data_IF_574863442019
#
_entry.id   IF_574863442019
#
_cell.length_a   1.000
_cell.length_b   1.000
_cell.length_c   1.000
_cell.angle_alpha   90.00
_cell.angle_beta   90.00
_cell.angle_gamma   90.00
#
_symmetry.space_group_name_H-M   'P 1'
#
loop_
_entity.id
_entity.type
_entity.pdbx_description
1 polymer ?
#
# COMPACT_ATOMS: atom_id res chain seq x y z
N UNK A 1 -13.49 4.95 -17.28
CA UNK A 1 -12.30 4.46 -17.73
C UNK A 1 -11.05 3.97 -16.79
N UNK A 2 -11.10 2.82 -16.93
CA UNK A 2 -10.20 1.93 -16.37
C UNK A 2 -8.32 1.60 -17.32
N UNK A 3 -7.62 2.53 -16.90
CA UNK A 3 -6.41 2.72 -17.16
C UNK A 3 -5.90 1.47 -16.73
N UNK A 4 -4.53 1.35 -17.38
CA UNK A 4 -4.08 -0.26 -17.13
C UNK A 4 -3.04 0.22 -15.66
N UNK A 5 -3.56 -1.55 -14.92
CA UNK A 5 -2.08 -1.95 -14.19
C UNK A 5 -1.59 -1.36 -13.07
N UNK A 6 -1.79 -0.14 -13.18
CA UNK A 6 -0.81 0.64 -11.77
C UNK A 6 -1.68 0.38 -10.26
N UNK A 7 -0.87 0.01 -9.63
CA UNK A 7 -1.29 -0.32 -7.91
C UNK A 7 -2.26 1.31 -7.15
N UNK A 8 -3.51 0.62 -6.63
CA UNK A 8 -4.08 2.00 -6.15
C UNK A 8 -3.49 2.24 -5.88
N UNK A 9 -3.66 3.79 -4.77
CA UNK A 9 -3.38 4.99 -4.17
C UNK A 9 -4.06 3.89 -2.74
N UNK A 10 -3.74 3.58 -1.00
CA UNK A 10 -4.45 2.78 -0.13
C UNK A 10 -5.42 4.24 0.24
N UNK A 11 -5.28 5.47 -0.39
CA UNK A 11 -6.50 5.80 -0.03
C UNK A 11 -7.58 6.19 -0.87
N UNK A 12 -7.40 5.94 -2.01
CA UNK A 12 -8.36 5.85 -3.18
C UNK A 12 -9.50 4.64 -2.58
N UNK A 13 -8.34 3.63 -2.34
CA UNK A 13 -8.97 2.14 -1.74
C UNK A 13 -10.28 2.45 -0.71
N UNK A 14 -9.65 2.98 0.55
CA UNK A 14 -10.23 2.99 1.52
C UNK A 14 -11.61 4.16 1.31
N UNK A 15 -11.16 5.32 0.46
CA UNK A 15 -12.40 6.02 0.07
C UNK A 15 -13.24 5.14 -0.88
N UNK A 16 -13.20 4.99 -1.76
CA UNK A 16 -14.05 4.18 -2.87
C UNK A 16 -14.67 3.03 -2.36
N UNK A 17 -13.89 2.05 -2.31
CA UNK A 17 -14.43 0.74 -1.25
C UNK A 17 -15.31 0.56 -0.08
N UNK A 18 -14.51 1.67 0.86
CA UNK A 18 -15.55 0.97 2.24
C UNK A 18 -15.99 2.25 2.89
N UNK A 19 -15.40 3.82 2.43
CA UNK A 19 -16.03 4.73 2.91
C UNK A 19 -17.27 5.36 2.49
N UNK A 20 -17.12 5.61 0.86
CA UNK A 20 -18.67 5.67 0.18
C UNK A 20 -19.96 4.61 0.13
N UNK A 21 -19.38 3.23 -0.30
CA UNK A 21 -20.41 2.99 0.00
C UNK A 21 -21.07 2.35 1.70
N UNK A 22 -20.16 2.65 2.27
CA UNK A 22 -21.03 2.42 4.09
C UNK A 22 -21.44 3.43 4.63
N UNK A 23 -21.67 5.43 3.63
CA UNK A 23 -21.73 6.17 4.11
C UNK A 23 -20.90 6.69 5.40
N UNK A 24 -19.68 6.34 5.46
CA UNK A 24 -19.19 6.54 6.49
C UNK A 24 -18.10 7.78 6.52
N UNK A 25 -18.24 8.80 7.10
CA UNK A 25 -17.13 10.18 6.97
C UNK A 25 -15.96 9.57 7.44
N UNK A 26 -15.00 10.46 6.89
CA UNK A 26 -13.53 10.90 7.01
C UNK A 26 -13.69 11.08 8.88
N UNK A 27 -14.78 11.87 9.26
CA UNK A 27 -14.47 12.26 10.86
C UNK A 27 -14.92 10.69 11.65
N UNK A 28 -16.00 10.73 11.46
CA UNK A 28 -16.48 9.13 11.80
C UNK A 28 -15.15 8.24 11.96
N UNK A 29 -14.83 7.79 10.75
CA UNK A 29 -13.49 6.72 10.64
C UNK A 29 -12.29 7.38 11.90
N UNK A 30 -12.00 8.50 11.72
CA UNK A 30 -10.71 9.33 12.68
C UNK A 30 -11.54 8.89 13.76
N UNK A 31 -12.67 9.24 14.30
CA UNK A 31 -12.77 8.73 15.62
C UNK A 31 -13.32 7.81 15.77
N UNK A 32 -13.87 6.54 15.01
CA UNK A 32 -13.57 4.99 15.49
C UNK A 32 -12.20 4.76 15.22
N UNK A 33 -11.00 4.92 14.97
CA UNK A 33 -9.27 4.86 15.03
C UNK A 33 -8.85 5.84 16.13
N UNK A 34 -9.77 6.62 16.90
CA UNK A 34 -9.02 7.27 18.28
C UNK A 34 -8.22 8.19 17.33
N UNK A 35 -8.00 9.09 16.79
CA UNK A 35 -6.97 9.80 15.76
C UNK A 35 -7.40 11.38 15.01
N UNK A 36 -6.65 11.57 14.84
CA UNK A 36 -6.91 13.12 14.26
C UNK A 36 -7.99 12.81 12.87
N UNK A 37 -8.74 14.01 12.64
CA UNK A 37 -8.75 13.98 11.01
C UNK A 37 -7.99 14.04 10.11
N UNK A 38 -7.25 14.92 10.07
CA UNK A 38 -6.31 15.31 9.71
C UNK A 38 -5.45 13.62 9.08
N UNK A 39 -5.23 12.92 10.25
CA UNK A 39 -4.41 11.57 9.26
C UNK A 39 -5.57 10.84 8.59
N UNK A 40 -7.01 10.82 8.30
CA UNK A 40 -7.58 10.15 7.59
C UNK A 40 -7.24 10.86 6.21
N UNK A 41 -7.59 11.93 6.20
CA UNK A 41 -7.46 12.86 5.18
C UNK A 41 -6.16 12.68 4.53
N UNK A 42 -4.86 12.69 5.23
CA UNK A 42 -3.69 12.76 4.64
C UNK A 42 -3.54 11.24 3.80
N UNK A 43 -4.19 10.23 4.67
CA UNK A 43 -4.08 8.77 3.80
C UNK A 43 -5.06 8.94 2.23
N UNK A 44 -5.88 9.65 2.71
CA UNK A 44 -7.06 9.94 1.48
C UNK A 44 -6.55 10.44 0.07
N UNK A 45 -5.62 11.47 0.36
CA UNK A 45 -5.21 12.44 -0.17
C UNK A 45 -3.46 11.53 -1.18
N UNK A 46 -3.08 10.70 -0.16
CA UNK A 46 -2.19 9.61 -0.24
C UNK A 46 -0.64 11.01 0.04
N UNK A 47 -0.93 11.73 1.06
CA UNK A 47 -0.05 12.72 1.81
C UNK A 47 0.68 11.87 2.95
N UNK A 48 -0.03 10.50 3.14
CA UNK A 48 0.18 9.82 4.15
C UNK A 48 -0.15 8.38 3.86
N UNK A 49 1.69 8.27 4.36
CA UNK A 49 1.56 6.41 4.95
C UNK A 49 0.15 5.61 5.18
N UNK A 50 -0.10 4.62 4.71
CA UNK A 50 -0.73 3.51 6.16
C UNK A 50 1.09 2.86 6.70
N UNK A 51 1.01 3.32 7.87
CA UNK A 51 1.72 2.50 8.85
C UNK A 51 1.49 1.27 9.41
N UNK A 52 1.57 0.58 9.85
CA UNK A 52 1.58 -1.15 10.53
C UNK A 52 0.32 -0.60 11.81
N UNK A 53 0.74 0.15 12.93
CA UNK A 53 0.12 1.03 13.48
C UNK A 53 -1.37 1.55 13.19
N UNK A 54 -1.41 2.01 11.68
CA UNK A 54 -2.39 2.37 11.21
C UNK A 54 -3.20 1.25 10.65
N UNK A 55 -2.58 0.37 9.81
CA UNK A 55 -3.53 -0.88 9.25
C UNK A 55 -4.11 -1.67 10.65
N UNK A 56 -3.55 -2.28 11.35
CA UNK A 56 -4.10 -2.83 12.26
C UNK A 56 -5.58 -1.69 13.04
N UNK A 57 -5.22 -0.48 12.89
CA UNK A 57 -6.91 0.32 13.41
C UNK A 57 -8.09 0.34 12.03
N UNK A 58 -7.03 0.19 11.06
CA UNK A 58 -7.57 0.00 9.77
C UNK A 58 -8.89 -1.47 10.17
N UNK A 59 -7.70 -2.28 10.24
CA UNK A 59 -8.13 -3.89 10.15
C UNK A 59 -9.52 -4.17 11.09
N UNK A 60 -9.42 -3.25 12.20
CA UNK A 60 -10.35 -3.55 13.54
C UNK A 60 -11.86 -2.61 12.91
N UNK A 61 -11.84 -1.75 12.53
CA UNK A 61 -12.35 -1.11 12.65
C UNK A 61 -13.76 -1.34 11.43
N UNK A 62 -12.72 -2.09 10.44
CA UNK A 62 -13.38 -2.11 8.70
C UNK A 62 -13.70 -3.50 8.83
N UNK A 63 -13.36 -4.64 9.79
CA UNK A 63 -13.38 -5.95 9.69
C UNK A 63 -12.76 -6.47 8.85
N UNK A 64 -11.43 -6.29 8.08
CA UNK A 64 -10.47 -6.68 7.42
C UNK A 64 -8.75 -7.13 7.66
N UNK A 65 -8.55 -8.17 7.00
CA UNK A 65 -6.85 -8.40 7.57
C UNK A 65 -5.70 -6.99 7.89
N UNK A 66 -4.82 -6.61 8.46
CA UNK A 66 -4.02 -5.56 8.85
C UNK A 66 -2.85 -5.89 7.41
N UNK A 67 -2.80 -6.71 7.01
CA UNK A 67 -1.77 -7.33 5.97
C UNK A 67 -2.41 -6.47 4.44
N UNK A 68 -3.63 -6.47 4.09
CA UNK A 68 -4.44 -6.10 3.33
C UNK A 68 -3.81 -4.83 2.95
N UNK A 69 -4.30 -3.94 4.04
CA UNK A 69 -3.49 -2.22 4.45
C UNK A 69 -1.99 -2.14 3.75
N UNK A 70 -1.28 -2.80 4.22
CA UNK A 70 0.33 -2.75 4.08
C UNK A 70 0.35 -3.34 2.77
N UNK A 71 -0.06 -4.58 2.23
CA UNK A 71 0.17 -4.84 0.62
C UNK A 71 0.14 -3.72 0.08
N UNK A 72 -1.11 -3.19 -0.24
CA UNK A 72 -1.74 -1.85 -0.88
C UNK A 72 -0.54 -0.99 -1.05
N UNK A 73 -0.14 -0.57 0.50
CA UNK A 73 0.89 0.54 0.68
C UNK A 73 2.05 0.19 -0.13
N UNK A 74 2.84 -0.87 0.13
CA UNK A 74 3.65 -1.58 -0.56
C UNK A 74 3.72 -1.91 -1.86
N UNK A 75 2.72 -2.29 -2.63
CA UNK A 75 2.57 -1.76 -4.29
C UNK A 75 2.71 -0.62 -4.80
N UNK A 76 1.95 0.04 -4.28
CA UNK A 76 1.78 1.61 -4.73
C UNK A 76 3.34 2.25 -4.27
N UNK A 77 4.37 1.91 -3.14
CA UNK A 77 5.43 2.05 -2.57
C UNK A 77 6.09 1.69 -3.79
N UNK A 78 6.20 1.10 -4.05
CA UNK A 78 7.34 -0.25 -5.16
C UNK A 78 7.12 0.89 -6.38
N UNK A 79 5.93 0.84 -6.91
CA UNK A 79 5.66 1.45 -8.28
C UNK A 79 5.61 2.81 -8.61
N UNK A 80 5.73 3.85 -7.77
CA UNK A 80 6.25 5.07 -7.02
C UNK A 80 7.16 5.32 -6.63
N UNK A 81 8.23 4.02 -6.71
CA UNK A 81 9.84 4.58 -5.98
C UNK A 81 10.67 5.04 -7.53
N UNK A 82 10.93 6.13 -7.69
CA UNK A 82 11.99 7.04 -8.95
C UNK A 82 13.12 7.19 -8.63
N UNK A 83 13.17 6.63 -7.06
CA UNK A 83 14.93 6.99 -6.58
C UNK A 83 15.40 6.01 -6.20
N UNK A 84 15.98 4.96 -7.04
CA UNK A 84 16.44 4.13 -6.82
C UNK A 84 17.86 4.60 -7.60
N UNK A 85 19.00 4.43 -6.63
CA UNK A 85 20.25 5.02 -7.12
C UNK A 85 20.75 3.77 -6.90
N UNK A 86 21.40 3.02 -7.93
CA UNK A 86 22.47 2.07 -8.05
C UNK A 86 24.22 1.46 -7.68
N UNK A 87 23.99 2.82 -8.21
CA UNK A 87 25.26 3.71 -8.35
C UNK A 87 26.29 3.24 -6.89
N UNK A 88 27.35 2.22 -7.30
CA UNK A 88 28.07 2.23 -6.06
C UNK A 88 27.86 1.22 -5.03
N UNK A 89 26.59 0.29 -5.36
CA UNK A 89 25.95 -1.30 -5.41
C UNK A 89 26.65 -2.06 -5.65
N UNK A 90 27.14 -3.24 -5.10
CA UNK A 90 27.77 -4.47 -5.16
C UNK A 90 26.61 -5.73 -4.56
N UNK A 91 26.52 -6.19 -6.58
CA UNK A 91 25.57 -7.80 -6.30
C UNK A 91 26.06 -8.77 -5.53
N UNK A 92 25.65 -9.43 -4.36
CA UNK A 92 26.51 -10.03 -3.39
C UNK A 92 25.90 -11.43 -3.75
N UNK A 93 24.75 -11.62 -4.46
CA UNK A 93 23.74 -13.00 -5.13
C UNK A 93 23.64 -12.44 -6.10
N UNK A 94 24.59 -14.11 -6.65
CA UNK A 94 24.28 -13.70 -8.29
C UNK A 94 23.61 -14.88 -8.72
N UNK A 95 21.94 -14.54 -8.76
CA UNK A 95 21.45 -15.66 -9.37
C UNK A 95 21.44 -16.35 -10.69
N UNK A 96 21.91 -15.49 -12.01
CA UNK A 96 22.07 -15.92 -13.44
C UNK A 96 22.63 -17.10 -13.49
N UNK A 97 23.89 -17.95 -12.18
CA UNK A 97 23.75 -18.99 -13.00
C UNK A 97 23.10 -20.11 -13.05
N UNK A 98 21.60 -20.19 -12.36
CA UNK A 98 20.65 -20.69 -12.04
C UNK A 98 20.19 -21.70 -13.58
N UNK A 99 20.08 -21.83 -14.83
CA UNK A 99 19.60 -21.32 -15.36
C UNK A 99 20.42 -22.37 -16.71
N UNK A 100 21.60 -22.58 -16.71
CA UNK A 100 22.50 -23.13 -17.50
C UNK A 100 22.37 -24.42 -17.32
N UNK A 101 21.89 -25.60 -16.69
CA UNK A 101 22.12 -27.12 -16.28
C UNK A 101 20.45 -27.55 -17.12
N UNK A 102 19.78 -26.92 -18.07
CA UNK A 102 18.46 -27.50 -18.00
C UNK A 102 18.18 -27.82 -20.09
N UNK A 103 19.05 -27.66 -20.90
CA UNK A 103 19.55 -28.32 -22.05
C UNK A 103 21.08 -28.90 -22.51
N UNK A 104 20.82 -30.15 -21.40
CA UNK A 104 21.91 -31.23 -22.06
C UNK A 104 21.04 -32.54 -21.32
N UNK A 105 19.95 -33.29 -21.41
CA UNK A 105 19.81 -34.61 -21.86
C UNK A 105 18.39 -34.82 -22.57
#
# INVERSE_FOLDING_TARGET
>A
MNDVGHAPLPGDVLLHQYLQPNNITMYRLAKAMNLPQITVSGIIRGKRRITTGLAYQLAYVLGTPPEYWLELQMNYDIENYDKFDESGLTVLVDNTVGDTVRSER
#
